data_IF_295935970045
#
_entry.id   IF_295935970045
#
_cell.length_a   1.000
_cell.length_b   1.000
_cell.length_c   1.000
_cell.angle_alpha   90.00
_cell.angle_beta   90.00
_cell.angle_gamma   90.00
#
_symmetry.space_group_name_H-M   'P 1'
#
loop_
_entity.id
_entity.type
_entity.pdbx_description
1 polymer ?
#
# COMPACT_ATOMS: atom_id res chain seq x y z
N UNK A 1 -18.39 -21.53 10.91
CA UNK A 1 -19.14 -19.95 10.58
C UNK A 1 -18.26 -19.09 10.29
N UNK A 2 -17.95 -18.73 9.26
CA UNK A 2 -17.77 -17.87 8.38
C UNK A 2 -18.19 -16.38 8.95
N UNK A 3 -17.78 -15.51 9.10
CA UNK A 3 -17.53 -13.90 9.30
C UNK A 3 -16.80 -13.20 8.54
N UNK A 4 -18.03 -13.22 7.19
CA UNK A 4 -17.73 -12.55 6.64
C UNK A 4 -17.78 -10.65 6.84
N UNK A 5 -16.73 -10.04 6.99
CA UNK A 5 -16.70 -8.89 7.17
C UNK A 5 -17.11 -8.53 5.74
N UNK A 6 -18.31 -8.55 5.66
CA UNK A 6 -18.58 -6.96 4.25
C UNK A 6 -17.50 -6.12 4.33
N UNK A 7 -17.00 -5.94 2.61
CA UNK A 7 -16.35 -4.39 2.40
C UNK A 7 -17.45 -3.37 2.97
N UNK A 8 -16.89 -2.38 3.76
CA UNK A 8 -17.60 -1.23 3.90
C UNK A 8 -18.30 -0.68 3.40
N UNK A 9 -19.73 -0.91 2.41
CA UNK A 9 -20.48 -0.37 1.56
C UNK A 9 -20.69 1.06 1.67
N UNK A 10 -19.49 1.58 1.05
CA UNK A 10 -19.68 2.91 0.75
C UNK A 10 -19.04 3.12 -0.69
N UNK A 11 -19.21 3.96 -1.22
CA UNK A 11 -18.52 4.38 -2.66
C UNK A 11 -17.36 5.28 -2.22
N UNK A 12 -16.19 4.53 -2.66
CA UNK A 12 -14.80 5.17 -2.35
C UNK A 12 -14.53 6.24 -2.97
N UNK A 13 -15.18 6.57 -4.40
CA UNK A 13 -15.08 7.66 -5.22
C UNK A 13 -16.06 9.32 -4.63
N UNK A 14 -16.90 8.64 -3.53
CA UNK A 14 -17.61 9.77 -2.59
C UNK A 14 -17.04 10.25 -1.52
N UNK A 15 -16.00 9.84 -0.67
CA UNK A 15 -15.12 9.94 0.54
C UNK A 15 -14.54 11.21 0.51
N UNK A 16 -14.75 12.29 1.05
CA UNK A 16 -14.20 13.74 1.13
C UNK A 16 -12.81 13.35 1.65
N UNK A 17 -11.80 14.01 0.72
CA UNK A 17 -10.89 14.42 1.12
C UNK A 17 -10.41 15.17 2.20
N UNK A 18 -10.24 15.13 3.17
CA UNK A 18 -9.61 15.56 4.13
C UNK A 18 -8.74 16.84 4.36
N UNK A 19 -7.44 16.21 3.77
CA UNK A 19 -6.25 17.58 3.34
C UNK A 19 -5.84 16.59 1.96
N UNK A 20 -4.67 17.23 1.47
CA UNK A 20 -3.58 17.42 0.58
C UNK A 20 -2.73 18.03 0.94
N UNK A 21 -1.33 17.33 1.38
CA UNK A 21 0.03 17.26 1.84
C UNK A 21 0.56 18.38 1.14
N UNK A 22 0.17 19.61 0.37
CA UNK A 22 0.72 20.44 -0.81
C UNK A 22 1.75 20.91 0.18
N UNK A 23 1.72 21.48 1.31
CA UNK A 23 2.49 22.34 2.35
C UNK A 23 3.95 21.31 2.87
N UNK A 24 4.43 20.53 2.51
CA UNK A 24 5.44 19.49 2.53
C UNK A 24 6.06 19.70 0.62
N UNK A 25 6.90 19.92 1.34
CA UNK A 25 7.88 20.03 0.00
C UNK A 25 8.51 18.47 -0.78
N UNK A 26 7.71 18.69 -2.14
CA UNK A 26 8.51 17.40 -3.10
C UNK A 26 9.50 17.05 -2.93
N UNK A 27 9.67 15.13 -3.71
CA UNK A 27 10.91 15.04 -3.50
C UNK A 27 11.52 15.35 -4.85
N UNK A 28 12.53 15.73 -4.39
CA UNK A 28 13.47 16.12 -5.75
C UNK A 28 13.32 15.06 -6.98
N UNK A 29 13.38 14.95 -8.57
CA UNK A 29 13.20 14.12 -9.23
C UNK A 29 14.50 13.72 -9.62
N UNK A 30 15.43 14.17 -9.46
CA UNK A 30 16.78 13.63 -9.47
C UNK A 30 17.16 12.30 -8.07
N UNK A 31 16.40 12.14 -7.42
CA UNK A 31 16.21 11.05 -6.24
C UNK A 31 14.64 10.29 -6.80
N UNK A 32 14.23 10.39 -7.77
CA UNK A 32 13.04 9.39 -7.97
C UNK A 32 13.76 8.32 -9.44
N UNK A 33 15.28 8.76 -9.93
CA UNK A 33 15.48 8.00 -10.98
C UNK A 33 15.57 6.40 -10.16
N UNK A 34 15.90 5.62 -11.40
CA UNK A 34 16.30 4.04 -10.94
C UNK A 34 17.32 3.65 -10.35
N UNK A 35 18.25 4.96 -10.87
CA UNK A 35 19.88 4.56 -10.18
C UNK A 35 19.82 5.29 -8.36
N UNK A 36 18.98 6.43 -8.34
CA UNK A 36 18.86 6.91 -6.49
C UNK A 36 17.90 6.16 -5.72
N UNK A 37 17.08 5.32 -6.65
CA UNK A 37 16.13 4.58 -5.86
C UNK A 37 17.07 3.18 -5.22
N UNK A 38 17.94 2.87 -6.55
CA UNK A 38 18.60 1.63 -5.89
C UNK A 38 20.04 1.73 -5.14
N UNK A 39 20.57 3.03 -4.75
CA UNK A 39 21.09 3.26 -3.73
C UNK A 39 20.51 3.44 -2.59
N UNK A 40 19.30 4.58 -2.87
CA UNK A 40 18.83 4.40 -1.60
C UNK A 40 18.09 2.82 -0.79
N UNK A 41 18.15 1.90 -1.76
CA UNK A 41 17.64 0.78 -0.66
C UNK A 41 18.58 -0.07 -0.61
N UNK A 42 19.98 0.14 -0.94
CA UNK A 42 21.18 -0.38 -0.60
C UNK A 42 21.40 0.16 0.56
N UNK A 43 21.01 1.30 0.92
CA UNK A 43 21.97 2.54 1.80
C UNK A 43 20.73 3.10 2.53
N UNK A 44 19.79 2.44 3.35
CA UNK A 44 18.50 2.87 3.63
C UNK A 44 19.01 3.92 4.95
N UNK A 45 18.53 5.23 4.94
CA UNK A 45 18.56 5.72 6.26
C UNK A 45 18.28 5.55 7.34
N UNK A 46 18.57 6.07 8.59
CA UNK A 46 18.00 5.73 9.48
C UNK A 46 16.95 6.23 9.85
N UNK A 47 15.47 5.35 9.73
CA UNK A 47 14.02 6.06 10.09
C UNK A 47 13.62 5.26 10.92
N UNK A 48 12.97 5.68 11.79
CA UNK A 48 12.30 5.44 13.01
C UNK A 48 10.74 5.12 12.77
N UNK A 49 9.76 4.08 12.55
CA UNK A 49 8.34 3.83 12.49
C UNK A 49 7.37 5.56 12.96
N UNK A 50 7.04 6.05 12.40
CA UNK A 50 6.05 7.89 13.31
C UNK A 50 5.17 6.77 13.81
N UNK A 51 4.09 5.69 14.12
CA UNK A 51 3.38 5.10 14.60
C UNK A 51 3.48 3.90 15.18
N UNK A 52 3.97 3.05 16.00
CA UNK A 52 4.33 1.82 16.29
C UNK A 52 3.04 0.55 16.95
N UNK A 53 1.76 1.25 17.19
CA UNK A 53 1.03 0.35 17.37
C UNK A 53 -0.11 0.35 16.61
N UNK A 54 -0.15 -0.54 15.73
CA UNK A 54 -1.72 -0.90 14.79
C UNK A 54 -2.39 -1.16 16.11
N UNK A 55 -4.07 -1.07 16.11
CA UNK A 55 -4.98 -1.40 17.02
C UNK A 55 -5.19 -2.71 16.31
N UNK A 56 -4.99 -3.96 17.10
CA UNK A 56 -5.33 -5.29 16.50
C UNK A 56 -7.23 -5.88 16.88
N UNK A 57 -7.59 -5.63 15.52
CA UNK A 57 -9.02 -5.64 15.52
C UNK A 57 -9.82 -6.92 15.18
N UNK A 58 -9.19 -7.71 15.80
CA UNK A 58 -9.61 -9.38 15.74
C UNK A 58 -8.52 -10.01 16.83
N UNK A 59 -8.98 -11.15 17.74
CA UNK A 59 -8.23 -12.57 18.29
C UNK A 59 -7.65 -13.18 17.62
N UNK A 60 -8.20 -13.43 15.90
CA UNK A 60 -7.40 -14.59 15.41
C UNK A 60 -5.71 -13.71 14.93
N UNK A 61 -4.84 -15.20 15.15
CA UNK A 61 -3.12 -14.76 14.88
C UNK A 61 -3.10 -14.57 13.63
N UNK A 62 -2.30 -13.48 13.60
CA UNK A 62 -2.36 -12.91 11.83
C UNK A 62 -1.34 -14.06 11.11
N UNK A 63 -1.92 -14.02 10.26
CA UNK A 63 -1.03 -15.11 9.10
C UNK A 63 -0.25 -14.35 8.49
N UNK A 64 0.68 -15.01 7.87
CA UNK A 64 2.10 -14.74 7.23
C UNK A 64 1.68 -14.50 5.49
N UNK A 65 2.39 -13.34 5.70
CA UNK A 65 1.87 -12.49 3.60
C UNK A 65 3.17 -12.04 3.56
N UNK A 66 3.24 -11.64 2.27
CA UNK A 66 4.38 -10.63 1.77
C UNK A 66 3.54 -10.32 0.48
N UNK A 67 4.02 -8.87 0.35
CA UNK A 67 3.29 -7.94 -0.97
C UNK A 67 4.67 -7.65 -1.18
N UNK A 68 5.01 -7.59 -3.07
CA UNK A 68 5.77 -6.35 -3.35
C UNK A 68 5.30 -5.57 -3.48
N UNK A 69 5.99 -4.23 -4.14
CA UNK A 69 5.78 -3.01 -4.16
C UNK A 69 6.53 -2.45 -5.62
N UNK A 70 5.90 -3.03 -6.45
CA UNK A 70 6.34 -2.74 -7.88
C UNK A 70 6.94 -1.34 -7.95
N UNK A 71 7.86 -0.77 -8.40
CA UNK A 71 8.24 0.31 -8.91
C UNK A 71 8.44 0.21 -10.49
N UNK A 72 7.62 1.15 -11.37
CA UNK A 72 7.88 0.81 -12.77
C UNK A 72 8.33 2.46 -13.20
N UNK A 73 9.16 2.30 -13.81
CA UNK A 73 10.18 3.77 -14.92
C UNK A 73 8.91 4.08 -15.81
N UNK A 74 8.17 4.80 -16.16
CA UNK A 74 7.72 4.96 -17.17
C UNK A 74 8.38 6.58 -17.49
N UNK A 75 7.14 7.47 -18.26
CA UNK A 75 7.93 8.75 -18.41
C UNK A 75 7.89 9.55 -16.65
N UNK A 76 7.31 8.55 -15.46
CA UNK A 76 7.60 9.42 -14.20
C UNK A 76 7.55 7.82 -13.49
N UNK A 77 7.98 8.24 -12.38
CA UNK A 77 8.08 6.92 -11.43
C UNK A 77 6.57 6.47 -10.98
N UNK A 78 6.06 5.56 -11.07
CA UNK A 78 4.72 4.42 -11.00
C UNK A 78 4.61 3.41 -9.92
N UNK A 79 3.66 3.32 -9.22
CA UNK A 79 3.46 2.13 -8.71
C UNK A 79 2.50 0.99 -9.85
N UNK A 80 3.02 -0.16 -9.41
CA UNK A 80 1.74 -1.45 -10.35
C UNK A 80 0.63 -1.83 -9.34
N UNK A 81 -0.36 -1.60 -9.44
CA UNK A 81 -1.37 -1.82 -8.72
C UNK A 81 -2.11 -2.93 -8.98
N UNK A 82 -3.02 -4.10 -8.27
CA UNK A 82 -3.70 -4.84 -8.93
C UNK A 82 -5.32 -4.71 -8.69
N UNK A 83 -5.83 -5.12 -9.07
CA UNK A 83 -7.51 -5.29 -8.99
C UNK A 83 -7.38 -6.85 -8.64
N UNK A 84 -7.82 -6.89 -7.59
CA UNK A 84 -8.64 -8.42 -7.13
C UNK A 84 -9.89 -9.23 -7.43
N UNK A 85 -9.81 -10.33 -8.20
CA UNK A 85 -10.66 -10.74 -9.01
C UNK A 85 -12.45 -10.70 -8.25
N UNK A 86 -13.31 -10.35 -8.54
CA UNK A 86 -14.53 -10.23 -7.71
C UNK A 86 -15.12 -11.52 -7.31
N UNK A 87 -14.23 -12.50 -7.49
CA UNK A 87 -14.97 -14.03 -7.06
C UNK A 87 -14.09 -14.62 -5.69
N UNK A 88 -13.07 -13.47 -4.87
CA UNK A 88 -12.37 -13.84 -4.08
C UNK A 88 -13.09 -13.47 -3.11
N UNK A 89 -13.44 -14.86 -1.91
CA UNK A 89 -13.74 -14.78 -0.85
C UNK A 89 -13.25 -13.62 0.29
N UNK A 90 -12.22 -12.92 -0.21
CA UNK A 90 -11.80 -12.10 0.77
C UNK A 90 -10.92 -11.11 -0.37
N UNK A 91 -11.40 -9.67 0.42
CA UNK A 91 -11.18 -8.87 -0.62
C UNK A 91 -11.60 -8.37 -1.49
N UNK A 92 -12.56 -8.72 -2.01
CA UNK A 92 -12.96 -9.03 -3.22
C UNK A 92 -13.22 -7.64 -4.38
N UNK A 93 -12.86 -7.70 -5.56
CA UNK A 93 -12.72 -6.74 -6.27
C UNK A 93 -11.75 -4.89 -6.17
N UNK A 94 -11.02 -5.34 -4.80
CA UNK A 94 -10.70 -4.36 -4.19
C UNK A 94 -8.90 -4.21 -4.92
N UNK A 95 -8.52 -2.76 -4.85
CA UNK A 95 -7.12 -2.50 -5.21
C UNK A 95 -6.00 -3.07 -4.30
N UNK A 96 -5.02 -3.45 -4.76
CA UNK A 96 -4.08 -4.40 -3.73
C UNK A 96 -2.92 -4.51 -4.76
N UNK A 97 -1.57 -4.24 -3.58
CA UNK A 97 -0.68 -4.65 -4.37
C UNK A 97 -0.07 -6.07 -4.33
N UNK A 98 0.78 -6.31 -5.56
CA UNK A 98 0.71 -7.77 -5.65
C UNK A 98 1.02 -8.83 -4.93
N UNK A 99 0.33 -10.02 -4.23
CA UNK A 99 1.01 -10.36 -3.30
C UNK A 99 0.41 -11.44 -2.69
N UNK A 100 0.64 -12.43 -1.62
CA UNK A 100 -0.27 -13.51 -1.09
C UNK A 100 0.22 -13.89 0.29
N UNK A 101 -1.24 -14.52 1.24
CA UNK A 101 -0.41 -15.78 2.60
C UNK A 101 0.72 -16.75 2.02
N UNK A 102 1.80 -16.72 2.63
CA UNK A 102 2.50 -18.09 2.84
C UNK A 102 2.21 -18.97 3.84
#
# INVERSE_FOLDING_TARGET
MTLFKPVPQFDPRVVPVVSVDHHLAPVAPDRLTPEALRSRFLSPPAWSPEHSVEKCFSDRKPALAAVLVPLVMRGELMLLLTQRAATLSTHAGQIALPGGRT
#
